data_IF_718089318817
#
_entry.id   IF_718089318817
#
_cell.length_a   1.000
_cell.length_b   1.000
_cell.length_c   1.000
_cell.angle_alpha   90.00
_cell.angle_beta   90.00
_cell.angle_gamma   90.00
#
_symmetry.space_group_name_H-M   'P 1'
#
loop_
_entity.id
_entity.type
_entity.pdbx_description
1 polymer ?
#
# COMPACT_ATOMS: atom_id res chain seq x y z
N UNK A 1 -17.53 -32.66 -23.93
CA UNK A 1 -16.35 -31.76 -23.83
C UNK A 1 -17.45 -31.04 -22.61
N UNK A 2 -16.29 -30.41 -21.42
CA UNK A 2 -17.25 -29.28 -20.54
C UNK A 2 -16.91 -28.07 -20.69
N UNK A 3 -17.65 -27.21 -21.31
CA UNK A 3 -17.65 -25.88 -22.23
C UNK A 3 -16.13 -24.98 -21.01
N UNK A 4 -15.56 -24.45 -21.56
CA UNK A 4 -14.45 -23.39 -21.02
C UNK A 4 -15.41 -21.93 -20.77
N UNK A 5 -15.88 -21.67 -21.04
CA UNK A 5 -17.10 -20.62 -21.16
C UNK A 5 -17.86 -20.38 -20.05
N UNK A 6 -17.59 -19.12 -19.14
CA UNK A 6 -18.60 -18.95 -17.81
C UNK A 6 -20.11 -18.20 -18.63
N UNK A 7 -21.14 -19.48 -18.10
CA UNK A 7 -22.25 -19.36 -18.57
C UNK A 7 -22.77 -17.75 -18.13
N UNK A 8 -22.45 -17.09 -17.10
CA UNK A 8 -22.99 -15.79 -16.61
C UNK A 8 -22.46 -14.33 -17.15
N UNK A 9 -20.84 -14.64 -17.48
CA UNK A 9 -20.48 -13.73 -17.90
C UNK A 9 -20.02 -13.53 -19.73
N UNK A 10 -20.01 -15.07 -20.48
CA UNK A 10 -19.81 -15.17 -21.59
C UNK A 10 -17.91 -15.03 -21.91
N UNK A 11 -17.35 -14.86 -20.78
CA UNK A 11 -16.00 -15.33 -20.97
C UNK A 11 -15.44 -16.43 -20.90
N UNK A 12 -14.20 -16.61 -21.35
CA UNK A 12 -13.49 -18.05 -21.52
C UNK A 12 -13.41 -18.02 -19.89
N UNK A 13 -13.09 -19.06 -18.98
CA UNK A 13 -12.74 -19.17 -17.65
C UNK A 13 -11.55 -19.28 -17.83
N UNK A 14 -11.10 -17.97 -17.69
CA UNK A 14 -9.11 -18.23 -17.34
C UNK A 14 -9.24 -18.33 -15.56
N UNK A 15 -8.61 -19.49 -15.46
CA UNK A 15 -7.97 -19.68 -14.06
C UNK A 15 -6.65 -19.29 -13.74
N UNK A 16 -6.67 -18.14 -13.26
CA UNK A 16 -5.66 -17.48 -12.80
C UNK A 16 -4.73 -18.14 -11.60
N UNK A 17 -3.69 -18.69 -11.83
CA UNK A 17 -2.76 -19.46 -11.21
C UNK A 17 -2.32 -18.41 -10.25
N UNK A 18 -3.37 -17.14 -9.30
CA UNK A 18 -3.00 -16.55 -8.38
C UNK A 18 -3.19 -16.86 -7.08
N UNK A 19 -2.11 -16.97 -5.93
CA UNK A 19 -2.12 -17.58 -5.62
C UNK A 19 -3.39 -17.18 -3.84
N UNK A 20 -4.19 -17.58 -4.09
CA UNK A 20 -5.36 -17.09 -2.90
C UNK A 20 -5.95 -17.89 -1.84
N UNK A 21 -5.69 -16.93 -0.79
CA UNK A 21 -5.88 -17.17 0.83
C UNK A 21 -7.12 -16.72 1.23
N UNK A 22 -7.90 -17.39 1.45
CA UNK A 22 -9.56 -16.78 2.30
C UNK A 22 -9.58 -16.70 3.31
N UNK A 23 -9.28 -15.96 4.29
CA UNK A 23 -9.87 -15.72 5.70
C UNK A 23 -11.19 -15.43 6.26
N UNK A 24 -11.51 -15.76 7.75
CA UNK A 24 -12.51 -16.25 8.15
C UNK A 24 -13.14 -13.85 8.23
N UNK A 25 -12.30 -13.52 7.56
CA UNK A 25 -12.85 -11.96 8.57
C UNK A 25 -11.67 -11.06 8.00
N UNK A 26 -11.95 -9.40 7.62
CA UNK A 26 -10.90 -8.56 7.44
C UNK A 26 -9.75 -8.36 8.51
N UNK A 27 -9.75 -8.82 9.89
CA UNK A 27 -8.90 -8.58 10.88
C UNK A 27 -8.04 -9.66 10.57
N UNK A 28 -8.47 -10.73 10.58
CA UNK A 28 -7.62 -11.81 10.05
C UNK A 28 -6.36 -11.68 9.15
N UNK A 29 -7.49 -11.44 8.34
CA UNK A 29 -6.71 -11.30 6.40
C UNK A 29 -5.40 -10.05 7.08
N UNK A 30 -5.91 -8.71 7.40
CA UNK A 30 -4.81 -7.77 7.91
C UNK A 30 -3.75 -8.41 8.40
N UNK A 31 -4.03 -8.87 9.32
CA UNK A 31 -2.81 -9.47 10.05
C UNK A 31 -2.04 -10.12 9.43
N UNK A 32 -2.45 -11.30 8.73
CA UNK A 32 -2.10 -12.25 7.80
C UNK A 32 -0.92 -11.22 6.76
N UNK A 33 -1.51 -10.53 6.01
CA UNK A 33 -0.88 -9.30 5.36
C UNK A 33 0.13 -8.53 5.72
N UNK A 34 0.16 -7.90 7.20
CA UNK A 34 1.05 -7.18 7.78
C UNK A 34 2.07 -8.35 8.66
N UNK A 35 2.21 -9.39 8.40
CA UNK A 35 3.35 -10.50 8.97
C UNK A 35 3.97 -10.84 7.74
N UNK A 36 3.03 -10.87 6.77
CA UNK A 36 4.15 -11.06 5.11
C UNK A 36 5.09 -10.11 4.66
N UNK A 37 4.26 -8.64 5.15
CA UNK A 37 5.07 -7.51 5.03
C UNK A 37 6.28 -7.40 6.08
N UNK A 38 5.99 -7.42 6.76
CA UNK A 38 7.06 -7.26 8.06
C UNK A 38 8.04 -8.64 7.77
N UNK A 39 7.98 -9.59 7.96
CA UNK A 39 8.55 -10.55 7.28
C UNK A 39 9.29 -9.97 6.39
N UNK A 40 8.83 -9.79 5.21
CA UNK A 40 9.79 -9.02 3.70
C UNK A 40 10.59 -8.03 4.26
N UNK A 41 10.32 -6.73 5.03
CA UNK A 41 11.08 -5.95 5.53
C UNK A 41 12.01 -6.24 6.34
N UNK A 42 11.97 -7.07 7.39
CA UNK A 42 12.89 -8.15 8.17
C UNK A 42 14.04 -8.85 7.57
N UNK A 43 13.73 -9.70 6.57
CA UNK A 43 14.71 -9.99 5.34
C UNK A 43 15.19 -9.08 4.37
N UNK A 44 14.54 -7.66 4.15
CA UNK A 44 15.37 -7.13 3.51
C UNK A 44 16.04 -6.38 4.24
N UNK A 45 16.15 -6.35 5.53
CA UNK A 45 16.98 -5.70 6.75
C UNK A 45 18.51 -6.44 7.12
N UNK A 46 17.93 -7.99 6.86
CA UNK A 46 19.67 -8.93 6.86
C UNK A 46 20.16 -8.87 6.03
N UNK A 47 19.58 -8.42 5.13
CA UNK A 47 20.79 -8.40 3.61
C UNK A 47 21.10 -7.06 3.78
N UNK A 48 21.02 -6.14 3.99
CA UNK A 48 20.97 -4.46 4.40
C UNK A 48 20.44 -4.09 2.39
N UNK A 49 19.42 -4.23 2.64
CA UNK A 49 18.64 -3.80 1.18
C UNK A 49 18.05 -3.27 1.90
N UNK A 50 17.30 -2.39 0.97
CA UNK A 50 15.64 -1.45 0.82
C UNK A 50 14.46 -2.03 0.56
N UNK A 51 13.28 -2.38 1.21
CA UNK A 51 12.23 -2.86 1.02
C UNK A 51 11.39 -1.72 0.74
N UNK A 52 10.66 -1.88 -0.80
CA UNK A 52 10.25 -0.91 -1.44
C UNK A 52 8.60 -1.74 -1.57
N UNK A 53 7.51 -0.45 -0.70
CA UNK A 53 6.21 -0.96 -0.91
C UNK A 53 5.47 0.09 -1.70
N UNK A 54 4.23 -0.54 -2.53
CA UNK A 54 3.13 -0.08 -3.15
C UNK A 54 2.49 0.48 -2.06
N UNK A 55 1.59 1.45 -1.63
CA UNK A 55 0.60 1.91 -0.48
C UNK A 55 -0.54 2.07 -1.02
N UNK A 56 -1.41 1.35 -0.81
CA UNK A 56 -2.93 1.58 -1.73
C UNK A 56 -3.55 2.44 0.01
N UNK A 57 -4.61 3.06 -0.80
CA UNK A 57 -6.01 3.93 0.16
C UNK A 57 -7.23 3.30 0.52
N UNK A 58 -7.86 3.75 1.31
CA UNK A 58 -9.49 3.37 1.25
C UNK A 58 -9.49 2.67 2.40
N UNK A 59 -10.57 2.09 2.74
CA UNK A 59 -11.14 1.20 3.94
C UNK A 59 -10.47 -0.04 4.11
N UNK A 60 -10.50 -0.91 3.01
CA UNK A 60 -9.69 -2.46 3.22
C UNK A 60 -8.63 -2.48 4.09
N UNK A 61 -7.16 -0.98 3.89
CA UNK A 61 -5.68 -1.39 4.18
C UNK A 61 -5.86 -0.92 5.66
N UNK A 62 -6.87 -0.01 6.14
CA UNK A 62 -6.83 0.60 7.87
C UNK A 62 -6.52 -0.68 8.55
N UNK A 63 -6.95 -1.82 8.51
CA UNK A 63 -6.84 -3.05 9.73
C UNK A 63 -5.10 -2.95 9.39
N UNK A 64 -4.58 -3.17 8.19
CA UNK A 64 -3.35 -3.52 8.22
C UNK A 64 -2.48 -2.72 8.45
N UNK A 65 -2.50 -1.53 7.85
CA UNK A 65 -1.57 -0.01 8.92
C UNK A 65 -1.79 -0.19 10.01
N UNK A 66 -2.79 -0.43 10.73
CA UNK A 66 -2.82 -0.12 12.50
C UNK A 66 -2.18 -1.39 12.73
N UNK A 67 -1.89 -2.84 12.54
CA UNK A 67 -0.63 -3.55 12.56
C UNK A 67 0.23 -3.89 12.34
N UNK A 68 0.50 -3.00 11.48
CA UNK A 68 2.05 -2.66 11.25
C UNK A 68 2.50 -1.67 12.13
N UNK A 69 1.43 -0.75 12.46
CA UNK A 69 1.74 0.15 13.61
C UNK A 69 2.26 -0.58 14.72
N UNK A 70 1.77 -1.60 15.00
CA UNK A 70 1.40 -2.63 16.31
C UNK A 70 2.60 -2.98 16.09
N UNK A 71 3.29 -4.05 15.33
CA UNK A 71 4.48 -4.85 15.03
C UNK A 71 5.43 -3.60 15.56
N UNK A 72 5.73 -2.38 15.02
CA UNK A 72 6.83 -1.77 15.36
C UNK A 72 6.78 -0.84 16.58
N UNK A 73 5.62 -0.90 17.57
CA UNK A 73 5.60 -0.30 18.68
C UNK A 73 6.17 -1.40 19.40
N UNK A 74 5.64 -2.73 19.26
CA UNK A 74 5.63 -3.67 20.73
C UNK A 74 6.68 -4.99 20.06
N UNK A 75 7.00 -4.95 18.81
CA UNK A 75 7.65 -5.91 18.43
C UNK A 75 8.98 -5.54 17.91
N UNK A 76 9.18 -4.62 17.55
CA UNK A 76 10.15 -3.82 17.13
C UNK A 76 10.58 -3.69 15.59
N UNK A 77 9.52 -4.04 14.34
CA UNK A 77 9.26 -3.76 13.72
C UNK A 77 10.32 -2.17 13.05
N UNK A 78 11.13 -2.39 12.27
CA UNK A 78 11.84 -1.22 11.95
C UNK A 78 11.60 -0.62 10.43
N UNK A 79 11.19 -0.11 10.31
CA UNK A 79 10.81 0.91 8.81
C UNK A 79 12.08 2.03 8.25
N UNK A 80 13.48 2.09 8.82
CA UNK A 80 14.21 2.55 8.28
C UNK A 80 14.95 1.87 7.02
N UNK A 81 14.72 1.19 6.56
CA UNK A 81 14.65 0.71 5.29
C UNK A 81 14.25 0.55 4.12
N UNK A 82 12.56 0.99 4.64
CA UNK A 82 11.32 0.61 3.69
C UNK A 82 11.60 2.17 3.11
N UNK A 83 11.16 1.38 1.73
CA UNK A 83 10.75 3.27 0.79
C UNK A 83 9.33 2.73 0.24
N UNK A 84 8.43 3.96 0.33
CA UNK A 84 7.38 3.16 -0.30
C UNK A 84 6.67 4.34 -1.46
N UNK A 85 5.73 4.18 -2.26
CA UNK A 85 4.96 4.52 -2.72
C UNK A 85 3.26 4.36 -2.91
N UNK A 86 2.79 5.48 -2.87
CA UNK A 86 1.16 5.60 -2.95
C UNK A 86 0.85 5.34 -4.44
N UNK A 87 -0.80 5.04 -4.33
CA UNK A 87 -0.58 4.81 -6.05
C UNK A 87 -1.29 6.17 -6.36
N UNK A 88 -2.05 6.72 -5.52
CA UNK A 88 -2.87 7.91 -6.13
C UNK A 88 -3.25 8.89 -4.83
N UNK A 89 -3.40 10.05 -5.34
CA UNK A 89 -4.42 11.14 -4.56
C UNK A 89 -5.60 11.69 -5.05
N UNK A 90 -6.29 12.52 -4.71
CA UNK A 90 -7.55 13.33 -5.13
C UNK A 90 -6.59 14.56 -6.06
N UNK A 91 -7.62 14.74 -7.17
CA UNK A 91 -7.25 16.36 -7.80
C UNK A 91 -8.25 16.96 -7.84
N UNK A 92 -8.72 18.65 -7.28
CA UNK A 92 -7.43 19.29 -6.51
C UNK A 92 -7.58 18.32 -5.38
N UNK A 93 -6.61 18.50 -4.65
CA UNK A 93 -6.26 18.09 -2.95
C UNK A 93 -5.50 19.01 -2.22
N UNK A 94 -5.66 19.77 -1.00
CA UNK A 94 -4.81 20.34 -0.04
C UNK A 94 -4.77 18.96 0.88
N UNK A 95 -3.17 19.07 1.09
CA UNK A 95 -2.82 17.85 2.26
C UNK A 95 -3.24 17.84 3.35
N UNK A 96 -3.80 18.96 3.75
CA UNK A 96 -4.24 18.71 4.99
C UNK A 96 -6.15 18.49 5.12
N UNK A 97 -6.85 18.61 4.24
CA UNK A 97 -8.18 18.05 3.89
C UNK A 97 -8.14 16.52 4.39
N UNK A 98 -9.58 16.29 5.02
CA UNK A 98 -9.62 14.99 5.75
C UNK A 98 -9.84 13.86 4.14
N UNK A 99 -9.95 14.36 3.41
CA UNK A 99 -10.47 13.78 2.58
C UNK A 99 -8.93 13.43 1.11
N UNK A 100 -7.95 13.95 1.88
CA UNK A 100 -6.47 13.87 0.99
C UNK A 100 -6.00 12.42 1.94
N UNK A 101 -4.90 11.68 0.95
CA UNK A 101 -4.51 10.49 0.89
C UNK A 101 -3.00 10.58 2.01
N UNK A 102 -2.52 11.85 1.43
CA UNK A 102 -1.15 12.64 2.22
C UNK A 102 -1.45 12.36 3.74
N UNK A 103 -2.83 13.23 4.62
CA UNK A 103 -3.36 12.69 5.57
C UNK A 103 -3.71 11.55 6.31
N UNK A 104 -4.25 10.56 5.34
CA UNK A 104 -4.40 9.48 5.55
C UNK A 104 -3.53 8.92 6.30
N UNK A 105 -2.26 8.95 4.96
CA UNK A 105 -1.54 7.75 5.01
C UNK A 105 -0.51 8.19 6.29
N UNK A 106 -0.34 9.56 6.93
CA UNK A 106 0.34 10.11 7.47
C UNK A 106 -0.11 9.64 9.48
N UNK A 107 -1.50 9.75 9.35
CA UNK A 107 -2.28 9.38 10.24
C UNK A 107 -1.99 8.11 10.61
N UNK A 108 -2.34 7.20 9.88
CA UNK A 108 -2.77 5.55 9.75
C UNK A 108 -1.19 4.84 9.88
N UNK A 109 -0.13 5.33 9.54
CA UNK A 109 1.30 4.68 9.37
C UNK A 109 2.17 5.28 9.55
N UNK A 110 2.42 6.44 8.40
CA UNK A 110 3.92 7.21 8.42
C UNK A 110 4.23 8.27 9.19
N UNK A 111 3.32 8.76 10.85
CA UNK A 111 4.18 9.10 11.38
C UNK A 111 4.05 8.93 12.98
N UNK A 112 3.47 7.36 12.39
CA UNK A 112 3.57 6.60 13.47
C UNK A 112 4.45 5.26 13.99
N UNK A 113 5.50 5.45 12.81
CA UNK A 113 6.48 4.33 12.21
C UNK A 113 7.97 5.39 12.02
N UNK A 114 9.21 4.51 12.15
CA UNK A 114 10.48 5.03 12.09
C UNK A 114 10.95 5.28 10.75
N UNK A 115 10.34 5.20 9.72
CA UNK A 115 10.30 5.38 8.34
C UNK A 115 10.77 7.09 8.12
N UNK A 116 12.17 7.65 6.93
CA UNK A 116 12.21 8.58 7.05
C UNK A 116 11.58 9.55 6.14
N UNK A 117 11.90 10.96 6.31
CA UNK A 117 10.24 11.57 5.40
C UNK A 117 10.94 11.80 3.58
N UNK A 118 12.25 11.40 3.36
CA UNK A 118 12.68 11.54 2.16
C UNK A 118 12.44 9.84 1.33
N UNK A 119 12.21 8.62 2.35
CA UNK A 119 11.70 7.57 2.07
C UNK A 119 10.22 7.20 1.80
N UNK A 120 9.13 8.50 1.69
CA UNK A 120 7.65 8.16 1.71
C UNK A 120 7.62 9.24 0.15
N UNK A 121 6.87 8.28 -0.80
CA UNK A 121 6.29 9.38 -2.13
C UNK A 121 4.61 9.19 -2.33
N UNK A 122 4.14 10.37 -2.08
CA UNK A 122 2.10 10.50 -2.13
C UNK A 122 2.25 11.25 -3.56
N UNK A 123 1.75 11.08 -3.89
CA UNK A 123 0.79 11.83 -5.54
C UNK A 123 0.68 13.48 -4.93
N UNK A 124 1.39 14.68 -5.38
CA UNK A 124 1.03 15.87 -5.22
C UNK A 124 -0.46 16.73 -5.71
N UNK A 125 -1.28 16.65 -5.06
CA UNK A 125 -2.81 17.01 -5.28
C UNK A 125 -3.19 18.71 -5.44
N UNK A 126 -1.80 19.50 -5.12
CA UNK A 126 -1.53 20.72 -5.53
C UNK A 126 -1.26 21.64 -6.06
N UNK A 127 -0.84 20.56 -7.37
CA UNK A 127 -0.13 20.96 -8.67
C UNK A 127 -1.26 21.57 -9.41
N UNK A 128 -0.77 22.88 -10.24
CA UNK A 128 -1.11 23.32 -11.32
C UNK A 128 -1.79 22.01 -12.77
N UNK A 129 -3.16 22.63 -13.09
CA UNK A 129 -3.37 21.46 -14.57
C UNK A 129 -2.14 21.20 -15.11
N UNK A 130 -1.52 22.07 -15.64
CA UNK A 130 -0.35 22.28 -16.69
C UNK A 130 1.09 21.33 -16.06
N UNK A 131 1.14 20.75 -14.86
CA UNK A 131 2.02 19.86 -14.43
C UNK A 131 1.49 18.73 -14.42
N UNK A 132 0.42 18.29 -13.91
CA UNK A 132 -0.38 16.67 -13.92
C UNK A 132 0.37 15.66 -14.94
N UNK A 133 0.69 16.12 -16.30
CA UNK A 133 1.52 15.36 -16.80
C UNK A 133 2.88 15.09 -16.85
N UNK A 134 3.36 16.33 -16.52
CA UNK A 134 4.88 16.02 -16.40
C UNK A 134 5.06 14.98 -15.02
N UNK A 135 4.00 15.39 -13.90
CA UNK A 135 4.57 14.90 -12.72
C UNK A 135 3.93 13.60 -12.95
N UNK A 136 3.03 13.10 -13.25
CA UNK A 136 2.71 11.58 -13.77
C UNK A 136 3.72 11.02 -14.15
N UNK A 137 4.24 11.51 -15.01
CA UNK A 137 5.55 10.94 -15.98
C UNK A 137 7.04 10.64 -15.07
N UNK A 138 7.06 11.73 -13.99
CA UNK A 138 8.51 11.51 -13.23
C UNK A 138 7.65 10.49 -11.88
N UNK A 139 6.73 10.48 -11.61
CA UNK A 139 6.34 9.16 -10.13
C UNK A 139 6.46 7.86 -10.94
N UNK A 140 6.17 7.59 -12.36
CA UNK A 140 6.74 6.50 -13.44
C UNK A 140 7.70 6.13 -13.72
N UNK A 141 8.95 7.06 -13.34
CA UNK A 141 10.25 6.94 -13.56
C UNK A 141 11.48 6.10 -12.73
#
# INVERSE_FOLDING_TARGET
MKSTIDKATGFEKRFENINTVVFQNSTEASKAVAQEIAALIKSKQEKNESCILGLATGSSPKGLYAELVRLHKEEGLSFKNVITFNLDEYYPMQPDSINSYVRFMKELLLDQVDISPENYHIPDGTLSKEEIANYCADYEA
#
